data_IF_274419054461
#
_entry.id   IF_274419054461
#
_cell.length_a   1.000
_cell.length_b   1.000
_cell.length_c   1.000
_cell.angle_alpha   90.00
_cell.angle_beta   90.00
_cell.angle_gamma   90.00
#
_symmetry.space_group_name_H-M   'P 1'
#
loop_
_entity.id
_entity.type
_entity.pdbx_description
1 polymer ?
#
# COMPACT_ATOMS: atom_id res chain seq x y z
N UNK A 1 15.48 22.09 15.17
CA UNK A 1 15.22 21.44 13.51
C UNK A 1 15.69 19.69 13.99
N UNK A 2 14.38 19.13 13.79
CA UNK A 2 14.27 17.75 14.26
C UNK A 2 12.75 17.45 13.79
N UNK A 3 12.66 17.05 12.92
CA UNK A 3 11.18 16.46 12.24
C UNK A 3 11.58 14.84 11.06
N UNK A 4 12.13 14.15 12.01
CA UNK A 4 12.81 12.90 11.38
C UNK A 4 12.49 12.21 12.65
N UNK A 5 11.52 10.99 12.30
CA UNK A 5 10.77 10.17 13.53
C UNK A 5 10.46 8.68 12.28
N UNK A 6 11.29 6.97 12.74
CA UNK A 6 10.86 6.43 11.78
C UNK A 6 10.44 5.94 12.97
N UNK A 7 8.90 5.37 12.76
CA UNK A 7 7.86 4.35 13.17
C UNK A 7 7.84 2.80 12.74
N UNK A 8 8.71 2.08 13.09
CA UNK A 8 8.67 0.65 12.81
C UNK A 8 7.55 -0.33 13.51
N UNK A 9 6.62 -0.92 13.01
CA UNK A 9 5.70 -2.33 13.56
C UNK A 9 5.85 -3.23 12.87
N UNK A 10 5.92 -4.37 13.55
CA UNK A 10 5.90 -5.91 12.96
C UNK A 10 4.82 -6.41 13.26
N UNK A 11 3.90 -7.43 12.92
CA UNK A 11 3.19 -7.88 13.26
C UNK A 11 2.68 -9.40 12.10
N UNK A 12 3.05 -10.73 13.08
CA UNK A 12 2.94 -12.04 12.59
C UNK A 12 1.41 -11.92 11.43
N UNK A 13 2.04 -12.68 10.21
CA UNK A 13 1.20 -12.44 9.43
C UNK A 13 0.77 -14.66 9.00
N UNK A 14 0.12 -14.79 9.57
CA UNK A 14 0.14 -16.47 9.44
C UNK A 14 -0.17 -16.94 8.22
N UNK A 15 -0.79 -16.11 6.92
CA UNK A 15 -0.81 -16.71 5.45
C UNK A 15 0.41 -16.08 4.87
N UNK A 16 1.35 -15.92 5.22
CA UNK A 16 2.69 -15.89 4.55
C UNK A 16 2.88 -14.69 3.98
N UNK A 17 3.75 -14.10 4.08
CA UNK A 17 4.64 -12.80 3.63
C UNK A 17 4.53 -12.50 2.31
N UNK A 18 5.15 -13.41 1.66
CA UNK A 18 5.18 -13.71 0.19
C UNK A 18 3.58 -13.51 -0.63
N UNK A 19 2.81 -14.00 0.14
CA UNK A 19 1.40 -13.47 -0.27
C UNK A 19 0.98 -12.24 -0.26
N UNK A 20 1.26 -11.54 1.25
CA UNK A 20 0.53 -10.05 1.24
C UNK A 20 2.26 -9.00 0.44
N UNK A 21 3.26 -9.34 0.35
CA UNK A 21 3.91 -8.65 -0.75
C UNK A 21 3.33 -8.97 -1.99
N UNK A 22 3.01 -9.70 -2.80
CA UNK A 22 2.39 -10.30 -4.05
C UNK A 22 0.68 -9.43 -4.36
N UNK A 23 0.22 -9.64 -3.20
CA UNK A 23 -1.27 -9.16 -3.28
C UNK A 23 -1.03 -7.50 -2.96
N UNK A 24 -0.50 -6.81 -2.79
CA UNK A 24 -0.26 -5.65 -2.41
C UNK A 24 0.56 -5.22 -4.00
N UNK A 25 1.79 -5.72 -4.90
CA UNK A 25 2.24 -5.38 -5.73
C UNK A 25 1.55 -5.62 -7.22
N UNK A 26 0.79 -6.63 -7.21
CA UNK A 26 0.06 -6.95 -8.66
C UNK A 26 -1.40 -6.90 -8.47
N UNK A 27 -2.46 -6.75 -7.45
CA UNK A 27 -3.40 -6.85 -6.89
C UNK A 27 -3.87 -5.76 -6.08
N UNK A 28 -3.71 -4.47 -5.95
CA UNK A 28 -4.12 -4.10 -4.65
C UNK A 28 -5.35 -3.86 -4.73
N UNK A 29 -6.56 -3.70 -5.56
CA UNK A 29 -7.92 -3.66 -5.51
C UNK A 29 -8.73 -5.15 -4.44
N UNK A 30 -7.93 -6.49 -4.88
CA UNK A 30 -7.96 -6.94 -3.71
C UNK A 30 -7.68 -6.72 -2.63
N UNK A 31 -7.05 -6.17 -2.17
CA UNK A 31 -6.87 -5.73 -0.78
C UNK A 31 -8.07 -4.61 -0.13
N UNK A 32 -8.45 -3.54 -1.22
CA UNK A 32 -9.52 -2.97 -1.13
C UNK A 32 -10.81 -4.03 -0.57
N UNK A 33 -10.69 -5.27 -1.21
CA UNK A 33 -11.95 -5.74 -1.60
C UNK A 33 -12.70 -6.39 -0.15
N UNK A 34 -10.86 -6.95 0.40
CA UNK A 34 -10.83 -7.68 1.69
C UNK A 34 -10.65 -6.81 2.45
N UNK A 35 -10.89 -5.44 2.85
CA UNK A 35 -10.73 -4.36 4.02
C UNK A 35 -11.68 -3.35 3.58
N UNK A 36 -12.98 -3.01 2.72
CA UNK A 36 -13.61 -2.05 2.25
C UNK A 36 -13.66 -0.86 3.39
N UNK A 37 -13.33 -1.61 4.59
CA UNK A 37 -13.80 -0.21 5.51
C UNK A 37 -12.73 0.62 6.51
N UNK A 38 -11.37 -0.06 5.84
CA UNK A 38 -9.91 0.60 5.59
C UNK A 38 -9.93 0.69 4.68
N UNK A 39 -9.46 0.19 3.50
CA UNK A 39 -9.47 0.53 2.57
C UNK A 39 -10.16 0.52 1.47
N UNK A 40 -10.59 1.99 1.18
CA UNK A 40 -11.57 2.03 0.07
C UNK A 40 -11.42 1.81 -1.55
N UNK A 41 -9.83 1.75 -1.81
CA UNK A 41 -9.57 1.52 -2.96
C UNK A 41 -8.06 1.79 -3.14
N UNK A 42 -7.50 1.05 -4.80
CA UNK A 42 -6.11 1.48 -4.90
C UNK A 42 -6.35 1.86 -6.42
N UNK A 43 -5.76 3.29 -6.97
CA UNK A 43 -6.20 3.90 -7.81
C UNK A 43 -4.55 4.01 -8.83
N UNK A 44 -4.26 3.27 -9.85
CA UNK A 44 -2.83 4.08 -10.59
C UNK A 44 -3.41 5.20 -11.25
N UNK A 45 -2.11 6.08 -10.53
CA UNK A 45 -2.26 7.66 -11.56
C UNK A 45 -1.16 7.54 -12.16
N UNK A 46 -0.23 7.02 -12.62
CA UNK A 46 1.38 6.71 -13.81
C UNK A 46 1.50 5.35 -13.25
N UNK A 47 1.36 4.42 -14.46
CA UNK A 47 2.12 3.21 -14.58
C UNK A 47 1.22 2.07 -14.53
N UNK A 48 1.60 1.10 -13.96
CA UNK A 48 1.21 -0.10 -13.99
C UNK A 48 1.37 -0.90 -12.46
N UNK A 49 0.37 -1.39 -12.48
CA UNK A 49 0.28 -2.14 -10.82
C UNK A 49 1.54 -3.15 -11.05
N UNK A 50 2.40 -2.99 -10.16
CA UNK A 50 3.81 -3.98 -9.77
C UNK A 50 4.84 -3.79 -10.51
N UNK A 51 4.61 -2.58 -11.59
CA UNK A 51 6.00 -2.06 -12.25
C UNK A 51 6.76 -0.68 -11.57
N UNK A 52 8.14 -1.28 -11.78
CA UNK A 52 8.76 -0.28 -11.06
C UNK A 52 8.81 1.24 -11.65
N UNK A 53 8.59 1.60 -10.85
CA UNK A 53 8.37 3.56 -11.26
C UNK A 53 6.57 3.95 -11.48
N UNK A 54 6.31 2.93 -11.56
CA UNK A 54 4.67 3.12 -10.96
C UNK A 54 4.09 4.34 -9.51
N UNK A 55 2.97 4.78 -9.67
CA UNK A 55 2.85 5.73 -8.72
C UNK A 55 0.98 5.56 -8.67
N UNK A 56 1.09 4.88 -7.32
CA UNK A 56 -0.16 4.11 -6.61
C UNK A 56 -0.50 5.23 -6.02
N UNK A 57 -1.90 5.57 -6.02
CA UNK A 57 -2.91 6.30 -5.00
C UNK A 57 -3.78 5.51 -4.35
N UNK A 58 -3.39 5.61 -2.87
CA UNK A 58 -4.01 4.36 -1.64
C UNK A 58 -5.67 5.60 -1.14
N UNK A 59 -6.57 4.97 -1.38
CA UNK A 59 -7.64 5.60 -0.89
C UNK A 59 -8.08 4.75 0.80
N UNK A 60 -7.66 5.74 1.57
CA UNK A 60 -7.97 4.76 3.16
C UNK A 60 -9.16 5.70 3.96
N UNK A 61 -10.00 4.66 4.75
CA UNK A 61 -10.29 5.77 5.42
C UNK A 61 -9.65 5.44 7.36
N UNK A 62 -9.06 6.56 7.87
CA UNK A 62 -8.83 6.34 9.01
C UNK A 62 -9.46 7.51 10.36
N UNK A 63 -10.06 6.76 10.86
CA UNK A 63 -11.19 6.98 12.03
C UNK A 63 -12.35 7.70 11.07
N UNK A 64 -13.07 9.20 10.31
CA UNK A 64 -13.73 9.43 9.88
C UNK A 64 -13.05 10.12 8.83
N UNK A 65 -12.08 10.36 8.80
CA UNK A 65 -11.35 10.82 7.60
C UNK A 65 -10.82 10.02 6.31
N UNK A 66 -11.12 10.55 5.06
CA UNK A 66 -10.77 10.00 3.96
C UNK A 66 -9.24 10.61 3.61
N UNK A 67 -8.43 9.31 3.66
CA UNK A 67 -6.70 9.73 3.32
C UNK A 67 -6.37 9.54 2.37
N UNK A 68 -5.59 9.96 1.50
CA UNK A 68 -5.08 10.12 0.23
C UNK A 68 -3.17 9.77 0.32
N UNK A 69 -2.80 8.19 0.02
CA UNK A 69 -1.63 8.24 0.14
C UNK A 69 -1.09 7.93 -1.38
N UNK A 70 -0.20 8.73 -1.94
CA UNK A 70 0.72 8.35 -3.16
C UNK A 70 2.28 7.53 -2.98
N UNK A 71 1.98 6.45 -2.97
CA UNK A 71 3.18 5.67 -3.10
C UNK A 71 3.88 5.18 -4.35
N UNK A 72 5.01 5.88 -4.66
CA UNK A 72 5.99 5.46 -5.52
C UNK A 72 6.40 4.26 -5.55
N UNK A 73 6.50 2.85 -6.55
CA UNK A 73 6.54 1.84 -6.72
C UNK A 73 8.59 1.99 -6.62
N UNK A 74 9.21 1.76 -5.47
CA UNK A 74 10.68 1.95 -5.77
C UNK A 74 10.95 0.77 -5.87
N UNK A 75 12.08 -0.27 -6.29
CA UNK A 75 12.57 -1.65 -6.20
C UNK A 75 13.93 -1.12 -6.04
N UNK A 76 14.35 -1.53 -4.69
CA UNK A 76 16.07 -1.66 -4.24
C UNK A 76 16.11 -3.33 -4.84
N UNK A 77 16.34 -3.55 -6.20
CA UNK A 77 16.95 -4.74 -6.57
C UNK A 77 18.07 -5.42 -5.91
N UNK A 78 17.58 -6.41 -4.77
CA UNK A 78 18.48 -7.28 -3.92
C UNK A 78 19.31 -8.32 -5.13
#
# INVERSE_FOLDING_TARGET
>A
MGLHGTLVASVEFKAGGDLYHELVRYNPNKVADITPEKVQGCDVHEGEFGKVGSIVLWRYTHGKYIHRYSQLISFQSS
#
